data_IF_792283907571
#
_entry.id   IF_792283907571
#
_cell.length_a   1.000
_cell.length_b   1.000
_cell.length_c   1.000
_cell.angle_alpha   90.00
_cell.angle_beta   90.00
_cell.angle_gamma   90.00
#
_symmetry.space_group_name_H-M   'P 1'
#
loop_
_entity.id
_entity.type
_entity.pdbx_description
1 polymer ?
#
# COMPACT_ATOMS: atom_id res chain seq x y z
N UNK A 1 -11.50 2.33 -8.74
CA UNK A 1 -12.05 1.79 -7.05
C UNK A 1 -12.01 0.52 -7.32
N UNK A 2 -11.45 -0.55 -6.43
CA UNK A 2 -11.99 -2.13 -6.57
C UNK A 2 -13.08 -2.11 -5.58
N UNK A 3 -14.11 -2.97 -6.25
CA UNK A 3 -15.13 -3.17 -5.49
C UNK A 3 -15.58 -5.09 -5.65
N UNK A 4 -16.03 -5.80 -4.31
CA UNK A 4 -16.36 -6.67 -4.80
C UNK A 4 -17.67 -7.05 -3.54
N UNK A 5 -18.47 -7.84 -4.02
CA UNK A 5 -19.77 -8.10 -2.86
C UNK A 5 -20.60 -6.40 -2.45
N UNK A 6 -20.66 -5.55 -3.57
CA UNK A 6 -21.30 -4.21 -2.92
C UNK A 6 -20.29 -3.35 -2.25
N UNK A 7 -18.95 -3.52 -1.48
CA UNK A 7 -18.03 -3.49 -0.95
C UNK A 7 -17.10 -2.36 -1.72
N UNK A 8 -16.74 -1.37 -1.57
CA UNK A 8 -15.46 -0.86 -2.39
C UNK A 8 -14.28 -0.13 -1.23
N UNK A 9 -13.51 -0.35 -1.69
CA UNK A 9 -12.22 0.29 -0.88
C UNK A 9 -10.97 1.03 -1.62
N UNK A 10 -10.51 1.66 -0.92
CA UNK A 10 -8.95 2.60 -1.78
C UNK A 10 -8.24 2.76 -1.32
N UNK A 11 -7.63 3.33 -1.48
CA UNK A 11 -6.17 4.24 -1.00
C UNK A 11 -6.45 5.82 -1.00
N UNK A 12 -6.22 6.20 -0.04
CA UNK A 12 -5.75 8.06 -0.34
C UNK A 12 -4.50 8.60 -0.17
N UNK A 13 -3.72 9.22 -0.54
CA UNK A 13 -2.60 10.13 -0.18
C UNK A 13 -3.33 11.80 -0.37
N UNK A 14 -2.90 12.23 0.60
CA UNK A 14 -3.47 13.69 1.19
C UNK A 14 -4.89 13.80 0.91
N UNK A 15 -5.72 12.94 0.62
CA UNK A 15 -7.30 13.19 0.35
C UNK A 15 -7.31 12.60 -1.06
N UNK A 16 -6.28 12.49 -2.03
CA UNK A 16 -6.83 12.34 -3.25
C UNK A 16 -6.42 10.80 -3.54
N UNK A 17 -7.39 10.23 -4.02
CA UNK A 17 -7.24 8.55 -4.38
C UNK A 17 -6.29 8.29 -5.19
N UNK A 18 -5.81 7.09 -4.83
CA UNK A 18 -4.31 6.66 -5.79
C UNK A 18 -5.43 5.78 -6.76
N UNK A 19 -4.49 5.83 -7.99
CA UNK A 19 -4.80 4.75 -9.15
C UNK A 19 -4.61 3.78 -9.18
N UNK A 20 -5.48 2.78 -9.27
CA UNK A 20 -5.49 1.67 -10.05
C UNK A 20 -4.75 0.75 -10.66
N UNK A 21 -3.93 0.18 -10.77
CA UNK A 21 -3.54 -0.51 -12.00
C UNK A 21 -3.50 -2.33 -11.79
N UNK A 22 -3.86 -2.94 -12.92
CA UNK A 22 -3.98 -4.33 -13.02
C UNK A 22 -5.27 -4.76 -11.74
N UNK A 23 -6.28 -4.44 -11.92
CA UNK A 23 -7.13 -5.01 -11.09
C UNK A 23 -7.26 -6.52 -11.61
N UNK A 24 -7.68 -7.44 -10.62
CA UNK A 24 -8.10 -8.90 -10.59
C UNK A 24 -8.76 -9.05 -9.36
N UNK A 25 -9.78 -9.77 -9.98
CA UNK A 25 -11.32 -9.85 -9.27
C UNK A 25 -11.15 -11.43 -9.56
N UNK A 26 -11.17 -12.07 -8.09
CA UNK A 26 -11.49 -13.42 -7.73
C UNK A 26 -12.73 -13.08 -7.27
N UNK A 27 -13.62 -14.51 -7.02
CA UNK A 27 -14.82 -14.97 -6.20
C UNK A 27 -15.02 -14.31 -4.81
N UNK A 28 -13.79 -14.19 -3.64
CA UNK A 28 -13.96 -13.77 -2.49
C UNK A 28 -12.83 -12.56 -2.61
N UNK A 29 -12.18 -11.98 -3.49
CA UNK A 29 -10.47 -11.47 -3.34
C UNK A 29 -10.68 -10.24 -4.40
N UNK A 30 -10.02 -9.33 -3.89
CA UNK A 30 -9.67 -8.18 -5.45
C UNK A 30 -8.50 -8.10 -4.92
N UNK A 31 -6.84 -8.17 -6.10
CA UNK A 31 -6.35 -7.47 -5.74
C UNK A 31 -5.71 -5.83 -6.86
N UNK A 32 -5.40 -5.26 -6.71
CA UNK A 32 -4.73 -4.22 -7.51
C UNK A 32 -2.99 -3.74 -7.02
N UNK A 33 -2.55 -2.98 -7.96
CA UNK A 33 -1.38 -2.58 -7.99
C UNK A 33 -1.60 -0.92 -7.65
N UNK A 34 -0.68 0.02 -6.58
CA UNK A 34 -0.83 1.39 -6.29
C UNK A 34 0.30 2.02 -6.29
N UNK A 35 -0.07 3.45 -6.57
CA UNK A 35 1.74 3.70 -7.04
C UNK A 35 2.21 4.73 -5.23
N UNK A 36 3.24 3.91 -4.96
CA UNK A 36 3.94 4.95 -3.40
C UNK A 36 4.86 5.46 -3.35
N UNK A 37 4.91 6.44 -2.81
CA UNK A 37 5.83 7.90 -2.66
C UNK A 37 6.30 7.95 -1.11
N UNK A 38 7.42 7.96 -1.06
CA UNK A 38 8.62 7.80 0.55
C UNK A 38 7.89 9.20 1.20
N UNK A 39 7.60 9.04 2.44
CA UNK A 39 7.04 10.16 3.42
C UNK A 39 6.13 10.42 3.24
N UNK A 40 5.40 10.05 2.10
CA UNK A 40 3.66 10.27 2.22
C UNK A 40 2.98 9.33 2.87
N UNK A 41 1.89 10.74 3.74
CA UNK A 41 0.60 10.06 4.94
C UNK A 41 0.17 9.42 3.81
N UNK A 42 -0.68 7.95 3.82
CA UNK A 42 -1.78 7.65 3.09
C UNK A 42 -2.37 6.92 4.15
N UNK A 43 -4.62 7.26 3.83
CA UNK A 43 -5.28 6.65 4.54
C UNK A 43 -6.49 5.55 3.55
N UNK A 44 -6.76 4.29 4.38
CA UNK A 44 -7.70 3.57 3.62
C UNK A 44 -8.98 3.73 3.91
N UNK A 45 -9.48 4.11 2.56
CA UNK A 45 -11.04 4.36 2.65
C UNK A 45 -11.80 2.96 2.56
N UNK A 46 -12.67 2.67 2.81
CA UNK A 46 -13.97 1.85 2.65
C UNK A 46 -15.40 1.98 2.77
N UNK A 47 -16.50 1.18 2.47
CA UNK A 47 -17.41 1.82 1.93
C UNK A 47 -18.48 0.44 2.24
N UNK A 48 -19.17 0.29 3.03
CA UNK A 48 -20.41 -0.53 3.26
C UNK A 48 -21.79 0.06 2.45
N UNK A 49 -21.94 -0.68 1.78
CA UNK A 49 -23.66 -0.55 1.01
C UNK A 49 -24.61 -0.67 1.72
N UNK A 50 -25.94 -0.21 1.60
CA UNK A 50 -26.64 0.36 2.41
C UNK A 50 -27.07 -1.29 3.08
N UNK A 51 -27.94 -1.81 1.86
CA UNK A 51 -28.55 -2.88 2.11
C UNK A 51 -27.85 -4.07 3.10
N UNK A 52 -26.20 -4.13 3.18
CA UNK A 52 -25.38 -4.75 4.47
C UNK A 52 -25.38 -4.01 5.86
N UNK A 53 -25.18 -2.41 5.94
CA UNK A 53 -25.38 -1.48 6.57
C UNK A 53 -26.80 -1.76 7.43
N UNK A 54 -27.83 -1.82 6.70
CA UNK A 54 -29.42 -2.02 7.65
C UNK A 54 -29.37 -3.21 8.03
N UNK A 55 -28.84 -4.27 7.59
CA UNK A 55 -28.78 -5.62 7.78
C UNK A 55 -27.97 -6.68 9.13
N UNK A 56 -26.77 -6.05 8.73
CA UNK A 56 -25.69 -6.63 9.49
C UNK A 56 -24.20 -5.91 10.34
N UNK A 57 -23.87 -6.23 11.52
CA UNK A 57 -22.57 -5.62 11.52
C UNK A 57 -21.04 -6.16 10.82
N UNK A 58 -20.34 -5.20 10.26
CA UNK A 58 -18.99 -5.67 10.24
C UNK A 58 -17.85 -5.21 10.71
N UNK A 59 -16.72 -5.51 10.52
CA UNK A 59 -15.62 -5.50 11.01
C UNK A 59 -14.79 -4.73 9.72
N UNK A 60 -13.98 -3.93 9.78
CA UNK A 60 -12.68 -3.83 8.74
C UNK A 60 -11.32 -4.38 9.34
N UNK A 61 -10.77 -5.40 9.48
CA UNK A 61 -9.40 -5.60 9.34
C UNK A 61 -8.54 -5.04 8.43
N UNK A 62 -7.05 -4.65 8.85
CA UNK A 62 -6.13 -4.32 8.08
C UNK A 62 -4.49 -4.51 8.10
N UNK A 63 -4.03 -5.32 7.83
CA UNK A 63 -2.58 -6.05 7.80
C UNK A 63 -1.90 -4.76 6.90
N UNK A 64 -1.02 -4.59 7.09
CA UNK A 64 0.47 -3.84 6.59
C UNK A 64 1.93 -4.42 6.18
N UNK A 65 2.02 -4.67 4.93
CA UNK A 65 3.53 -5.52 4.87
C UNK A 65 2.88 -6.88 5.53
N UNK A 66 1.91 -7.50 5.59
CA UNK A 66 1.40 -8.12 6.53
C UNK A 66 1.94 -8.67 8.00
N UNK A 67 1.91 -7.36 8.19
CA UNK A 67 1.47 -7.41 10.10
C UNK A 67 0.04 -6.73 9.68
N UNK A 68 -0.90 -7.47 10.94
CA UNK A 68 -1.84 -7.21 11.38
C UNK A 68 -1.83 -6.12 12.25
N UNK A 69 -2.68 -4.93 11.87
CA UNK A 69 -2.99 -3.59 12.83
C UNK A 69 -3.47 -2.90 13.42
N UNK A 70 -3.80 -2.79 14.20
CA UNK A 70 -4.86 -2.10 15.76
C UNK A 70 -5.66 -0.55 15.32
N UNK A 71 -6.24 -0.42 14.21
CA UNK A 71 -6.42 0.74 13.93
C UNK A 71 -7.88 0.96 14.34
N UNK A 72 -8.02 2.05 15.00
CA UNK A 72 -9.44 2.52 14.86
C UNK A 72 -10.12 3.00 13.63
N UNK A 73 -11.61 2.67 13.68
CA UNK A 73 -12.83 3.28 12.45
C UNK A 73 -13.31 1.86 11.99
N UNK A 74 -12.28 0.54 11.85
CA UNK A 74 -12.81 -0.48 11.37
C UNK A 74 -14.10 -0.76 12.32
N UNK A 75 -14.88 -0.61 13.00
CA UNK A 75 -16.02 -0.91 13.44
C UNK A 75 -17.41 -0.42 12.73
N UNK A 76 -18.03 -1.19 11.89
CA UNK A 76 -19.51 -0.48 11.25
C UNK A 76 -20.64 -1.30 12.17
N UNK A 77 -21.30 -0.64 12.89
CA UNK A 77 -22.31 -0.81 13.38
C UNK A 77 -24.08 -1.25 12.20
N UNK A 78 -24.59 -2.28 12.11
CA UNK A 78 -26.04 -2.08 12.01
C UNK A 78 -26.76 -0.94 12.41
N UNK A 79 -27.05 0.01 11.16
CA UNK A 79 -27.39 1.13 10.92
C UNK A 79 -29.20 1.05 10.38
N UNK A 80 -30.60 0.35 11.22
CA UNK A 80 -31.51 0.34 10.84
C UNK A 80 -32.10 2.24 10.04
N UNK A 81 -31.58 2.66 11.10
CA UNK A 81 -31.79 4.33 9.82
C UNK A 81 -31.13 4.57 8.79
N UNK A 82 -29.88 3.83 8.71
CA UNK A 82 -28.95 4.59 7.21
C UNK A 82 -30.13 4.55 5.94
N UNK A 83 -29.89 5.80 5.55
CA UNK A 83 -30.29 6.27 4.06
C UNK A 83 -29.26 6.45 3.18
N UNK A 84 -28.13 5.61 3.32
CA UNK A 84 -26.99 5.95 2.20
C UNK A 84 -25.42 4.72 2.55
N UNK A 85 -24.97 4.73 1.67
CA UNK A 85 -23.98 3.42 2.20
C UNK A 85 -22.92 4.46 3.25
N UNK A 86 -22.23 3.75 3.90
CA UNK A 86 -21.50 4.31 4.91
C UNK A 86 -20.39 4.45 4.55
N UNK A 87 -18.87 5.36 4.43
CA UNK A 87 -18.10 5.53 3.93
C UNK A 87 -17.12 6.44 5.02
N UNK A 88 -15.65 5.33 5.04
CA UNK A 88 -14.97 5.41 6.29
C UNK A 88 -13.26 5.37 6.38
N UNK A 89 -12.78 6.22 6.97
CA UNK A 89 -11.28 5.99 6.50
C UNK A 89 -10.36 5.24 8.04
N UNK A 90 -9.27 4.30 7.25
CA UNK A 90 -8.37 4.49 8.00
C UNK A 90 -7.45 4.93 8.18
N UNK A 91 -6.57 5.58 8.48
CA UNK A 91 -5.75 6.42 8.57
C UNK A 91 -4.44 6.41 9.71
N UNK A 92 -4.33 5.78 11.04
CA UNK A 92 -4.09 5.52 11.88
C UNK A 92 -4.04 4.16 12.75
N UNK A 93 -2.76 3.86 13.21
CA UNK A 93 -2.82 2.80 14.12
C UNK A 93 -3.14 3.41 15.27
N UNK A 94 -3.73 2.54 16.50
CA UNK A 94 -3.97 2.43 18.12
C UNK A 94 -2.59 2.38 18.55
N UNK A 95 -2.11 3.16 19.63
CA UNK A 95 -0.67 2.90 20.50
C UNK A 95 -0.46 3.31 21.92
N UNK A 96 0.43 2.57 22.54
CA UNK A 96 0.49 3.34 24.07
C UNK A 96 -0.69 2.66 24.51
N UNK A 97 -1.54 1.41 24.43
CA UNK A 97 -2.41 0.77 25.05
C UNK A 97 -3.94 1.47 24.86
N UNK A 98 -4.13 2.29 23.69
CA UNK A 98 -4.55 2.79 23.85
C UNK A 98 -5.00 4.36 23.68
N UNK A 99 -3.68 4.89 23.78
CA UNK A 99 -3.62 6.41 24.53
C UNK A 99 -3.30 7.23 23.53
N UNK A 100 -2.66 6.50 22.23
CA UNK A 100 -2.25 7.55 21.04
C UNK A 100 -2.36 6.49 19.89
N UNK A 101 -2.47 7.26 18.85
CA UNK A 101 -1.76 7.02 17.46
C UNK A 101 -1.12 7.41 16.47
N UNK A 102 -0.80 6.78 15.72
CA UNK A 102 0.39 7.05 14.43
C UNK A 102 -0.08 6.79 13.18
N UNK A 103 0.02 8.14 12.36
CA UNK A 103 -0.61 7.88 10.76
C UNK A 103 0.37 6.77 9.68
N UNK A 104 -0.31 6.34 8.67
CA UNK A 104 0.29 5.11 8.09
C UNK A 104 1.34 6.08 7.08
N UNK A 105 2.99 5.93 6.56
CA UNK A 105 3.24 6.64 5.79
C UNK A 105 3.82 5.33 5.02
N UNK A 106 4.26 5.85 3.50
CA UNK A 106 5.33 5.03 3.12
C UNK A 106 6.65 5.11 3.39
N UNK A 107 7.40 4.41 3.46
CA UNK A 107 8.76 4.63 3.93
C UNK A 107 9.72 3.75 2.97
N UNK A 108 11.06 4.03 2.96
CA UNK A 108 11.81 3.09 2.75
C UNK A 108 12.24 2.07 3.12
N UNK A 109 11.98 0.26 2.47
CA UNK A 109 12.61 -0.31 3.24
C UNK A 109 13.95 -0.65 3.58
N UNK A 110 14.51 -0.57 4.69
CA UNK A 110 15.89 -1.27 4.78
C UNK A 110 16.10 -2.31 4.53
N UNK A 111 17.19 -2.67 4.09
CA UNK A 111 17.89 -3.85 3.99
C UNK A 111 19.05 -4.12 4.67
N UNK A 112 19.18 -5.48 5.33
CA UNK A 112 20.48 -5.89 5.81
C UNK A 112 21.00 -7.23 5.12
N UNK A 113 22.47 -7.09 5.26
CA UNK A 113 22.62 -8.70 5.04
C UNK A 113 22.97 -9.72 6.18
N UNK A 114 22.50 -9.39 7.40
CA UNK A 114 22.92 -9.95 8.31
C UNK A 114 21.66 -11.70 8.20
N UNK A 115 22.48 -12.52 7.99
CA UNK A 115 21.67 -13.88 7.51
C UNK A 115 20.87 -14.53 8.75
N UNK A 116 21.00 -14.09 10.05
CA UNK A 116 20.27 -13.85 11.14
C UNK A 116 19.11 -13.79 11.03
N UNK A 117 18.75 -12.19 10.15
CA UNK A 117 17.68 -12.04 10.38
C UNK A 117 16.66 -12.43 9.04
N UNK A 118 17.23 -13.50 8.44
CA UNK A 118 16.85 -14.26 6.92
C UNK A 118 15.48 -14.77 7.35
N UNK A 119 14.91 -15.45 8.08
CA UNK A 119 13.82 -16.12 8.71
C UNK A 119 12.83 -15.55 9.29
N UNK A 120 13.30 -13.72 9.56
CA UNK A 120 12.11 -12.79 10.71
C UNK A 120 11.90 -12.10 9.44
N UNK A 121 12.18 -11.75 8.17
CA UNK A 121 11.52 -11.02 7.27
C UNK A 121 10.23 -11.31 7.08
N UNK A 122 8.95 -10.63 7.26
CA UNK A 122 7.75 -10.94 6.33
C UNK A 122 7.87 -10.90 5.14
N UNK A 123 7.56 -11.59 4.48
CA UNK A 123 7.40 -11.85 2.97
C UNK A 123 6.38 -11.21 2.46
N UNK A 124 5.77 -10.27 2.64
CA UNK A 124 4.82 -9.65 2.38
C UNK A 124 4.61 -8.13 2.17
N UNK A 125 6.03 -7.86 2.79
CA UNK A 125 6.14 -6.12 2.28
C UNK A 125 5.69 -5.52 0.74
N UNK A 126 5.66 -4.40 0.91
CA UNK A 126 5.14 -3.57 -0.25
C UNK A 126 3.34 -4.23 -0.68
N UNK A 127 2.52 -4.96 0.25
CA UNK A 127 1.75 -5.15 0.54
C UNK A 127 0.45 -4.32 1.63
N UNK A 128 -0.81 -3.93 1.00
CA UNK A 128 -1.62 -3.70 1.63
C UNK A 128 -3.01 -4.19 1.79
N UNK A 129 -3.50 -5.29 2.99
CA UNK A 129 -4.60 -6.02 2.81
C UNK A 129 -5.58 -5.25 3.96
N UNK A 130 -6.78 -5.52 3.01
CA UNK A 130 -8.51 -5.23 3.64
C UNK A 130 -9.10 -6.08 4.35
N UNK A 131 -9.57 -6.62 5.13
CA UNK A 131 -10.51 -7.76 5.43
C UNK A 131 -11.69 -7.36 5.44
N UNK A 132 -13.23 -7.62 4.91
CA UNK A 132 -14.22 -7.17 5.11
C UNK A 132 -14.98 -8.31 5.99
N UNK A 133 -15.32 -8.53 7.22
CA UNK A 133 -16.30 -9.15 7.91
C UNK A 133 -17.61 -8.85 8.27
N UNK A 134 -18.71 -9.63 8.31
CA UNK A 134 -19.61 -9.76 8.93
C UNK A 134 -19.56 -10.07 10.05
N UNK A 135 -20.22 -9.30 11.42
CA UNK A 135 -20.14 -9.52 12.71
C UNK A 135 -21.59 -10.02 13.51
N UNK A 136 -22.30 -11.08 14.26
CA UNK A 136 -23.07 -11.20 14.85
C UNK A 136 -23.42 -10.20 15.92
N UNK A 137 -22.66 -9.79 16.83
CA UNK A 137 -22.76 -8.81 18.25
C UNK A 137 -21.30 -8.22 18.48
N UNK A 138 -21.33 -7.15 18.84
CA UNK A 138 -20.22 -6.62 19.17
C UNK A 138 -20.33 -6.38 21.07
N UNK A 139 -19.76 -6.68 21.91
CA UNK A 139 -19.43 -6.75 22.87
C UNK A 139 -18.63 -6.21 23.86
N UNK A 140 -18.90 -5.31 24.74
CA UNK A 140 -18.24 -4.28 25.45
C UNK A 140 -17.01 -5.19 26.05
N UNK A 141 -15.72 -4.72 26.17
CA UNK A 141 -14.82 -5.25 26.61
C UNK A 141 -14.16 -4.57 27.49
N UNK A 142 -14.04 -4.64 28.74
CA UNK A 142 -12.79 -3.67 29.77
C UNK A 142 -11.53 -3.11 28.60
N UNK A 143 -11.52 -2.07 29.01
CA UNK A 143 -10.16 -1.24 28.60
C UNK A 143 -8.91 -2.39 28.10
N UNK A 144 -8.25 -2.12 26.88
CA UNK A 144 -6.92 -2.79 26.75
C UNK A 144 -6.37 -3.58 27.84
N UNK A 145 -6.15 -4.62 28.50
CA UNK A 145 -5.52 -5.37 29.12
C UNK A 145 -3.96 -5.33 28.20
N UNK A 146 -3.08 -5.22 28.81
CA UNK A 146 -1.79 -4.95 27.64
C UNK A 146 -1.69 -6.40 27.19
N UNK A 147 -2.34 -7.53 27.65
CA UNK A 147 -2.34 -8.80 27.16
C UNK A 147 -2.97 -8.81 25.72
N UNK A 148 -4.02 -8.22 25.59
CA UNK A 148 -4.46 -8.12 24.29
C UNK A 148 -4.17 -7.40 23.01
N UNK A 149 -3.21 -6.51 23.69
CA UNK A 149 -2.27 -5.69 22.73
C UNK A 149 -0.65 -6.46 22.43
N UNK A 150 -0.38 -7.27 23.44
CA UNK A 150 1.02 -7.83 23.02
C UNK A 150 1.00 -8.47 21.54
N UNK A 151 -0.48 -9.07 21.30
CA UNK A 151 -0.24 -9.27 20.25
C UNK A 151 0.00 -8.56 19.08
N UNK A 152 -0.43 -7.25 19.22
CA UNK A 152 -0.17 -6.37 18.01
C UNK A 152 1.41 -5.41 18.48
N UNK A 153 1.86 -5.86 19.32
CA UNK A 153 3.57 -5.36 19.93
C UNK A 153 4.44 -5.29 18.95
N UNK A 154 4.38 -4.00 17.63
CA UNK A 154 5.57 -3.76 17.20
C UNK A 154 7.05 -4.08 17.54
N UNK A 155 7.93 -4.65 17.04
CA UNK A 155 8.94 -4.75 16.92
C UNK A 155 9.10 -4.24 15.79
N UNK A 156 9.45 -2.85 15.63
CA UNK A 156 9.88 -1.87 14.76
C UNK A 156 10.81 -1.94 13.95
N UNK A 157 11.37 -2.98 13.82
CA UNK A 157 12.45 -3.59 12.96
C UNK A 157 11.58 -3.72 11.74
N UNK A 158 11.91 -2.75 10.55
CA UNK A 158 11.13 -3.30 9.10
C UNK A 158 12.40 -3.88 8.14
N UNK A 159 13.35 -4.13 8.84
CA UNK A 159 14.63 -4.61 8.29
C UNK A 159 14.31 -6.20 7.60
N UNK A 160 14.83 -5.97 6.03
CA UNK A 160 14.58 -7.30 5.34
C UNK A 160 16.18 -7.59 5.20
N UNK A 161 16.00 -8.97 4.77
CA UNK A 161 17.27 -9.41 4.26
C UNK A 161 17.41 -9.32 2.45
N UNK A 162 18.66 -8.71 2.37
CA UNK A 162 18.58 -8.25 0.89
C UNK A 162 18.56 -9.64 -0.07
N UNK A 163 18.74 -11.01 0.29
CA UNK A 163 18.27 -12.35 -0.42
C UNK A 163 16.67 -12.32 -0.77
N UNK A 164 15.99 -11.93 0.34
CA UNK A 164 14.85 -12.29 0.58
C UNK A 164 13.63 -11.20 -0.65
N UNK A 165 13.88 -9.98 -0.79
CA UNK A 165 13.51 -9.29 -0.81
C UNK A 165 13.99 -7.96 -2.65
N UNK A 166 14.62 -8.90 -3.54
CA UNK A 166 14.99 -7.97 -4.76
C UNK A 166 13.27 -7.51 -5.19
N UNK A 167 13.97 -6.09 -5.68
CA UNK A 167 12.50 -4.90 -6.54
C UNK A 167 11.54 -4.42 -5.43
N UNK A 168 11.90 -4.72 -4.10
CA UNK A 168 11.04 -4.14 -2.63
C UNK A 168 12.04 -3.22 -2.11
N UNK A 169 11.33 -1.78 -2.42
CA UNK A 169 12.21 -0.34 -2.04
C UNK A 169 11.15 0.18 -1.26
N UNK A 170 10.19 0.14 -0.74
CA UNK A 170 8.99 1.20 0.23
C UNK A 170 8.06 -0.28 1.06
N UNK A 171 8.23 -0.13 2.03
CA UNK A 171 7.29 -0.31 3.36
C UNK A 171 6.53 0.61 3.95
N UNK A 172 5.71 0.42 5.09
CA UNK A 172 4.91 1.22 5.58
C UNK A 172 5.64 1.19 7.04
N UNK A 173 6.29 2.43 6.93
CA UNK A 173 6.39 3.64 8.48
C UNK A 173 5.11 4.01 8.88
N UNK A 174 5.54 4.52 10.30
CA UNK A 174 4.71 5.24 11.18
C UNK A 174 4.70 6.64 11.59
N UNK A 175 4.07 7.64 11.46
CA UNK A 175 4.54 9.22 11.57
C UNK A 175 4.43 9.17 13.15
N UNK A 176 4.48 10.38 13.63
CA UNK A 176 4.41 11.08 14.82
C UNK A 176 3.52 10.33 15.96
N UNK A 177 3.77 9.83 17.37
CA UNK A 177 2.81 9.53 18.12
C UNK A 177 2.01 10.34 18.42
N UNK A 178 0.23 10.52 18.67
CA UNK A 178 -0.49 11.90 18.55
C UNK A 178 -1.17 11.18 19.67
N UNK A 179 -1.17 11.69 21.02
CA UNK A 179 -2.07 11.30 22.45
C UNK A 179 -3.63 11.67 21.93
N UNK A 180 -4.48 10.72 22.33
CA UNK A 180 -5.99 10.59 22.33
C UNK A 180 -6.33 11.37 23.31
N UNK A 181 -7.63 12.34 23.58
CA UNK A 181 -7.81 12.66 24.21
C UNK A 181 -9.19 11.54 25.26
N UNK A 182 -9.24 10.38 24.92
CA UNK A 182 -10.35 9.39 25.51
C UNK A 182 -9.84 8.47 25.11
N UNK A 183 -9.61 7.12 25.96
CA UNK A 183 -9.31 5.60 25.39
C UNK A 183 -10.74 5.47 25.04
N UNK A 184 -10.44 4.90 23.98
CA UNK A 184 -11.07 3.86 22.59
C UNK A 184 -11.71 2.93 23.70
N UNK A 185 -12.56 2.71 23.96
CA UNK A 185 -13.64 1.37 24.23
C UNK A 185 -13.00 0.26 22.82
N UNK A 186 -12.88 -1.26 23.49
CA UNK A 186 -13.01 -2.33 22.65
C UNK A 186 -14.35 -2.58 22.42
N UNK A 187 -15.03 -3.12 21.37
CA UNK A 187 -15.88 -4.15 20.99
C UNK A 187 -14.97 -5.49 20.87
N UNK A 188 -15.42 -6.56 21.53
CA UNK A 188 -15.43 -7.98 20.85
C UNK A 188 -16.40 -7.98 20.00
N UNK A 189 -15.65 -8.85 18.84
CA UNK A 189 -16.37 -9.35 17.90
C UNK A 189 -17.05 -10.66 17.85
N UNK A 190 -18.17 -10.98 17.71
CA UNK A 190 -18.91 -12.49 17.83
C UNK A 190 -19.21 -12.95 16.47
N UNK A 191 -18.98 -14.10 16.09
CA UNK A 191 -19.24 -14.56 15.26
C UNK A 191 -18.65 -14.20 14.35
N UNK A 192 -17.67 -13.91 13.61
CA UNK A 192 -17.35 -13.39 13.15
C UNK A 192 -16.96 -14.21 11.42
N UNK A 193 -17.24 -13.55 10.34
CA UNK A 193 -17.30 -14.57 9.20
C UNK A 193 -16.93 -13.73 8.04
N UNK A 194 -16.01 -14.46 7.13
CA UNK A 194 -15.32 -13.47 6.25
C UNK A 194 -15.88 -13.50 4.62
N UNK A 195 -16.35 -11.81 4.43
CA UNK A 195 -16.42 -11.78 3.18
C UNK A 195 -15.99 -11.48 2.20
N UNK A 196 -14.96 -10.75 2.23
CA UNK A 196 -13.89 -10.29 1.22
C UNK A 196 -12.71 -9.94 1.62
N UNK A 197 -11.94 -10.02 0.75
CA UNK A 197 -10.17 -9.33 0.98
C UNK A 197 -9.75 -9.00 -0.33
N UNK A 198 -9.40 -7.13 -0.07
CA UNK A 198 -8.70 -6.71 -1.07
C UNK A 198 -7.36 -6.21 -0.81
N UNK A 199 -6.29 -6.39 -1.51
CA UNK A 199 -5.04 -6.25 -1.75
C UNK A 199 -4.63 -5.64 -2.34
N UNK A 200 -4.05 -4.57 -2.43
CA UNK A 200 -3.03 -3.55 -2.98
C UNK A 200 -1.81 -3.77 -2.29
N UNK A 201 -1.06 -4.01 -3.73
CA UNK A 201 0.84 -4.13 -3.88
C UNK A 201 0.57 -2.79 -3.99
N UNK A 202 1.73 -1.93 -3.40
CA UNK A 202 2.22 -0.96 -3.65
C UNK A 202 3.60 -0.82 -3.62
N UNK A 203 4.00 -0.17 -4.79
CA UNK A 203 5.28 0.25 -5.32
C UNK A 203 5.63 1.75 -6.08
N UNK A 204 7.23 2.08 -6.32
CA UNK A 204 7.28 3.42 -6.67
C UNK A 204 6.51 3.14 -8.24
N UNK A 205 6.00 4.18 -8.89
CA UNK A 205 5.54 4.58 -10.08
C UNK A 205 6.82 4.28 -11.23
N UNK A 206 7.76 4.27 -10.90
CA UNK A 206 9.26 4.03 -11.97
C UNK A 206 9.01 1.97 -12.25
N UNK A 207 8.40 1.79 -11.14
CA UNK A 207 8.95 0.27 -11.15
C UNK A 207 7.69 -0.24 -11.77
N UNK A 208 6.62 0.25 -11.28
CA UNK A 208 5.28 0.18 -12.01
C UNK A 208 5.32 0.12 -13.42
N UNK A 209 5.59 1.15 -13.80
CA UNK A 209 5.67 1.41 -15.27
C UNK A 209 7.19 0.29 -15.68
N UNK A 210 8.07 -0.12 -15.55
CA UNK A 210 9.26 -0.76 -15.76
C UNK A 210 8.93 -2.84 -15.97
N UNK A 211 7.55 -2.73 -14.78
CA UNK A 211 7.01 -4.21 -14.95
C UNK A 211 5.91 -4.03 -16.36
N UNK A 212 5.91 -3.15 -16.75
CA UNK A 212 4.17 -3.23 -17.54
C UNK A 212 2.88 -3.24 -16.80
N UNK A 213 2.98 -2.79 -15.80
CA UNK A 213 1.84 -2.41 -14.66
C UNK A 213 1.28 -0.96 -15.08
N UNK A 214 1.75 -0.11 -15.06
CA UNK A 214 1.54 1.60 -15.25
C UNK A 214 1.82 1.58 -16.77
N UNK A 215 1.58 2.66 -17.37
CA UNK A 215 1.38 3.26 -18.78
C UNK A 215 2.77 3.90 -18.45
N UNK A 216 3.53 3.96 -19.48
CA UNK A 216 4.91 4.57 -19.73
C UNK A 216 4.62 5.93 -19.59
N UNK A 217 6.04 7.37 -18.94
CA UNK A 217 4.78 8.61 -19.28
C UNK A 217 5.38 9.01 -20.43
N UNK A 218 4.04 9.71 -20.96
CA UNK A 218 4.27 10.67 -22.36
C UNK A 218 4.71 11.79 -21.88
N UNK A 219 6.48 11.35 -22.55
CA UNK A 219 6.50 12.62 -22.57
C UNK A 219 5.85 13.64 -24.15
N UNK A 220 5.51 14.85 -23.13
CA UNK A 220 4.90 15.62 -24.04
C UNK A 220 6.31 16.10 -24.51
N UNK A 221 6.88 15.87 -25.67
CA UNK A 221 8.24 16.58 -25.82
C UNK A 221 7.48 17.81 -26.83
N UNK A 222 7.46 18.94 -26.42
CA UNK A 222 7.74 20.76 -26.79
C UNK A 222 8.26 20.38 -27.67
N UNK A 223 8.15 20.00 -28.78
CA UNK A 223 8.63 20.09 -30.09
C UNK A 223 8.62 21.07 -30.80
N UNK A 224 9.67 22.13 -30.08
CA UNK A 224 9.45 23.48 -30.67
C UNK A 224 9.79 23.47 -32.56
N UNK A 225 8.36 24.03 -33.34
CA UNK A 225 8.48 24.33 -34.28
C UNK A 225 9.58 25.52 -34.43
N UNK A 226 10.85 25.33 -34.25
CA UNK A 226 11.81 26.44 -35.15
C UNK A 226 11.08 26.77 -36.35
N UNK A 227 10.31 28.00 -36.39
CA UNK A 227 10.27 28.66 -37.99
C UNK A 227 10.87 30.07 -37.65
N UNK A 228 12.35 30.50 -38.36
CA UNK A 228 13.08 31.96 -38.21
C UNK A 228 12.16 32.49 -38.73
N UNK A 229 12.25 33.60 -38.14
CA UNK A 229 12.34 34.43 -39.36
C UNK A 229 12.64 35.98 -38.35
N UNK A 230 14.02 36.37 -38.68
CA UNK A 230 14.41 37.74 -38.64
C UNK A 230 13.62 39.02 -38.66
N UNK A 231 13.75 40.05 -38.06
CA UNK A 231 13.36 41.23 -38.55
C UNK A 231 13.94 41.94 -36.90
N UNK A 232 15.15 42.79 -37.58
CA UNK A 232 15.67 43.86 -37.11
C UNK A 232 15.01 45.21 -36.96
N UNK A 233 14.57 45.81 -36.06
CA UNK A 233 14.23 47.19 -36.30
C UNK A 233 14.08 48.28 -34.67
N UNK A 234 14.73 48.62 -34.77
CA UNK A 234 15.10 49.77 -33.43
C UNK A 234 13.90 50.91 -33.15
N UNK A 235 13.59 51.13 -31.74
CA UNK A 235 13.83 52.43 -31.21
C UNK A 235 12.44 53.50 -31.18
N UNK A 236 12.56 54.31 -30.35
CA UNK A 236 11.94 55.77 -30.29
C UNK A 236 10.49 55.47 -29.63
N UNK A 237 10.08 55.94 -29.14
CA UNK A 237 9.71 57.13 -27.77
C UNK A 237 8.05 57.42 -28.02
N UNK A 238 7.53 57.68 -27.07
CA UNK A 238 5.85 58.33 -26.82
C UNK A 238 5.06 58.25 -25.14
N UNK A 239 5.92 59.10 -24.86
CA UNK A 239 4.80 59.56 -23.17
C UNK A 239 3.08 59.24 -23.65
N UNK A 240 2.05 59.24 -22.57
CA UNK A 240 0.77 59.90 -22.58
C UNK A 240 -0.12 59.27 -21.76
N UNK A 241 -0.75 59.28 -20.30
CA UNK A 241 -1.90 59.46 -19.96
C UNK A 241 -3.55 59.38 -20.29
N UNK A 242 -3.83 58.17 -19.37
CA UNK A 242 -4.90 58.27 -18.53
C UNK A 242 -6.40 58.21 -19.10
N UNK A 243 -7.21 57.69 -17.97
CA UNK A 243 -8.62 57.83 -17.84
C UNK A 243 -9.13 56.14 -18.61
N UNK A 244 -10.08 55.62 -18.39
CA UNK A 244 -11.08 55.83 -17.49
C UNK A 244 -12.15 56.18 -17.82
N UNK A 245 -13.13 54.66 -18.01
CA UNK A 245 -14.61 55.11 -17.95
C UNK A 245 -15.36 53.37 -17.83
N UNK A 246 -16.00 53.51 -16.92
CA UNK A 246 -17.18 52.18 -16.89
C UNK A 246 -18.22 52.87 -17.96
N UNK A 247 -18.86 51.75 -18.68
CA UNK A 247 -20.22 51.22 -18.08
C UNK A 247 -21.14 50.10 -19.36
N UNK A 248 -21.69 48.95 -18.70
CA UNK A 248 -22.93 48.22 -18.86
C UNK A 248 -22.77 47.39 -20.06
N UNK A 249 -22.85 46.02 -20.23
CA UNK A 249 -24.28 45.80 -19.80
C UNK A 249 -25.30 45.36 -21.10
N UNK A 250 -26.22 44.55 -21.26
CA UNK A 250 -27.52 44.31 -21.91
C UNK A 250 -26.92 42.63 -23.14
N UNK A 251 -27.17 41.29 -22.36
CA UNK A 251 -28.40 40.91 -22.40
C UNK A 251 -29.42 40.56 -24.15
N UNK A 252 -29.77 39.72 -24.33
CA UNK A 252 -31.21 39.12 -25.12
C UNK A 252 -30.84 38.26 -26.18
N UNK A 253 -31.25 36.86 -26.03
CA UNK A 253 -31.90 35.77 -27.53
C UNK A 253 -30.80 35.44 -28.27
N UNK A 254 -31.05 34.46 -28.55
CA UNK A 254 -31.99 33.18 -28.47
C UNK A 254 -32.64 33.28 -30.12
N UNK A 255 -32.35 32.17 -31.23
CA UNK A 255 -33.52 31.64 -32.21
C UNK A 255 -32.34 30.35 -32.98
N UNK A 256 -32.80 28.98 -32.41
CA UNK A 256 -33.70 28.53 -33.13
C UNK A 256 -32.81 27.53 -34.45
N UNK A 257 -33.46 26.17 -34.32
CA UNK A 257 -33.13 25.08 -34.54
C UNK A 257 -32.81 25.21 -36.44
N UNK A 258 -32.15 24.00 -37.28
CA UNK A 258 -32.57 22.88 -37.24
C UNK A 258 -31.41 22.21 -37.78
N UNK A 259 -31.10 20.80 -37.96
CA UNK A 259 -31.17 19.76 -38.12
C UNK A 259 -30.38 19.38 -39.62
N UNK A 260 -29.15 17.91 -39.58
CA UNK A 260 -29.19 17.64 -41.02
C UNK A 260 -28.02 17.28 -40.90
N UNK A 261 -28.31 15.45 -39.96
CA UNK A 261 -28.76 14.38 -41.18
C UNK A 261 -27.03 13.81 -41.68
N UNK A 262 -27.07 12.36 -41.59
CA UNK A 262 -25.91 11.41 -42.63
C UNK A 262 -24.51 11.47 -43.02
N UNK A 263 -24.37 10.85 -43.17
CA UNK A 263 -24.12 9.25 -43.54
C UNK A 263 -22.78 8.37 -44.05
N UNK A 264 -22.53 7.53 -43.66
CA UNK A 264 -21.51 6.69 -44.20
C UNK A 264 -20.25 6.33 -44.45
N UNK A 265 -18.89 5.26 -44.16
CA UNK A 265 -17.98 5.25 -45.07
C UNK A 265 -17.12 4.41 -43.63
N UNK A 266 -17.20 3.10 -43.83
CA UNK A 266 -16.94 1.86 -44.15
C UNK A 266 -15.67 2.03 -45.02
N UNK A 267 -14.91 0.76 -44.98
CA UNK A 267 -13.99 0.10 -45.70
C UNK A 267 -12.46 -0.10 -45.14
N UNK A 268 -12.07 -0.71 -44.90
CA UNK A 268 -10.89 -1.87 -45.27
C UNK A 268 -9.49 -1.72 -45.29
N UNK A 269 -8.75 -2.35 -44.35
CA UNK A 269 -7.94 -3.05 -44.89
C UNK A 269 -6.08 -2.51 -45.21
N UNK A 270 -5.37 -3.82 -44.70
CA UNK A 270 -4.01 -4.40 -45.57
C UNK A 270 -3.47 -5.20 -44.33
N UNK A 271 -3.54 -6.45 -44.74
CA UNK A 271 -2.25 -7.48 -44.59
C UNK A 271 -1.45 -7.54 -45.51
N UNK A 272 -0.07 -7.75 -45.41
CA UNK A 272 0.70 -9.15 -45.99
C UNK A 272 1.86 -9.32 -45.57
N UNK A 273 1.97 -10.23 -45.60
CA UNK A 273 3.04 -11.11 -45.87
C UNK A 273 4.83 -10.96 -45.40
N UNK A 274 5.08 -12.17 -45.13
CA UNK A 274 6.53 -12.66 -44.52
C UNK A 274 7.04 -14.02 -44.24
N UNK A 275 6.30 -14.62 -44.71
CA UNK A 275 7.43 -16.19 -44.43
C UNK A 275 8.46 -17.07 -45.22
N UNK A 276 9.27 -17.31 -44.79
CA UNK A 276 10.68 -19.00 -44.88
C UNK A 276 11.94 -18.28 -44.25
N UNK A 277 12.40 -19.47 -43.90
CA UNK A 277 12.81 -20.29 -44.33
C UNK A 277 13.30 -21.32 -42.93
N UNK A 278 13.31 -22.67 -43.43
CA UNK A 278 13.99 -23.88 -42.51
C UNK A 278 15.31 -24.15 -42.13
N UNK A 279 15.43 -25.12 -41.37
CA UNK A 279 16.80 -26.02 -41.74
C UNK A 279 18.34 -25.52 -42.49
N UNK A 280 18.90 -26.12 -41.52
CA UNK A 280 20.21 -27.14 -41.40
C UNK A 280 21.24 -26.99 -40.15
N UNK A 281 21.30 -27.95 -39.59
CA UNK A 281 22.47 -28.38 -38.45
C UNK A 281 23.70 -28.66 -39.25
N UNK A 282 24.84 -27.87 -38.29
CA UNK A 282 26.73 -28.59 -38.17
C UNK A 282 27.26 -27.77 -36.64
N UNK A 283 27.86 -28.70 -35.89
CA UNK A 283 28.41 -28.10 -34.70
C UNK A 283 29.28 -26.88 -34.68
N UNK A 284 29.91 -26.61 -34.00
CA UNK A 284 30.37 -25.99 -33.30
C UNK A 284 30.42 -25.46 -31.91
N UNK A 285 31.42 -26.07 -31.29
CA UNK A 285 31.84 -26.03 -29.54
C UNK A 285 31.71 -24.88 -28.59
N UNK A 286 31.03 -24.42 -27.54
CA UNK A 286 31.13 -23.25 -26.97
C UNK A 286 32.67 -23.28 -25.91
N UNK A 287 33.32 -22.21 -25.91
CA UNK A 287 33.80 -22.41 -24.84
C UNK A 287 33.91 -22.64 -23.67
N UNK A 288 34.42 -23.23 -22.86
CA UNK A 288 34.65 -24.23 -21.88
C UNK A 288 34.75 -23.64 -20.58
N UNK A 289 33.27 -22.78 -19.25
CA UNK A 289 33.12 -22.24 -18.31
C UNK A 289 34.45 -22.38 -17.59
N UNK A 290 35.62 -21.56 -16.62
CA UNK A 290 35.92 -21.15 -16.26
C UNK A 290 35.93 -21.84 -14.82
N UNK A 291 35.64 -22.69 -14.14
CA UNK A 291 35.55 -23.33 -12.90
C UNK A 291 36.30 -22.09 -11.61
N UNK A 292 36.06 -21.37 -11.15
CA UNK A 292 36.69 -21.34 -9.66
C UNK A 292 37.00 -22.29 -8.86
N UNK A 293 38.11 -22.41 -8.51
CA UNK A 293 38.45 -23.74 -7.49
C UNK A 293 38.86 -23.14 -6.24
N UNK A 294 37.77 -23.71 -5.66
CA UNK A 294 37.97 -23.47 -4.22
C UNK A 294 39.01 -24.00 -3.45
N UNK A 295 39.14 -23.20 -2.22
CA UNK A 295 40.47 -23.70 -0.97
C UNK A 295 39.93 -24.65 -0.35
N UNK A 296 40.43 -26.23 -1.14
CA UNK A 296 40.20 -27.37 0.00
C UNK A 296 41.04 -26.69 1.51
N UNK A 297 40.27 -26.26 2.50
CA UNK A 297 40.81 -26.60 4.09
C UNK A 297 40.97 -27.88 4.06
N UNK A 298 42.86 -28.42 4.71
CA UNK A 298 42.66 -29.27 5.34
C UNK A 298 42.62 -29.47 6.57
N UNK A 299 41.06 -30.35 6.92
CA UNK A 299 40.41 -31.29 8.06
C UNK A 299 42.24 -31.91 8.54
N UNK A 300 42.35 -31.57 9.43
CA UNK A 300 43.44 -32.19 10.31
C UNK A 300 42.18 -33.30 11.32
N UNK A 301 42.00 -34.30 11.31
CA UNK A 301 42.00 -35.41 11.90
C UNK A 301 42.84 -35.21 12.99
N UNK A 302 41.42 -35.32 14.43
CA UNK A 302 42.25 -35.27 15.87
C UNK A 302 41.74 -34.41 17.04
N UNK A 303 40.67 -33.45 16.23
CA UNK A 303 40.28 -32.71 17.53
C UNK A 303 39.45 -32.98 18.35
N UNK A 304 39.66 -33.58 19.46
CA UNK A 304 38.55 -33.65 20.81
C UNK A 304 38.07 -32.63 20.93
N UNK A 305 36.54 -32.08 20.78
CA UNK A 305 36.18 -31.43 21.16
C UNK A 305 35.39 -32.19 22.95
N UNK A 306 35.69 -31.10 23.76
CA UNK A 306 35.43 -31.06 25.33
C UNK A 306 34.25 -30.06 24.97
N UNK A 307 33.00 -31.30 25.47
CA UNK A 307 31.38 -30.74 26.08
C UNK A 307 31.11 -30.52 27.78
N UNK A 308 32.36 -30.40 28.20
CA UNK A 308 31.77 -29.97 29.67
C UNK A 308 31.74 -28.37 30.41
N UNK A 309 30.78 -27.60 29.82
CA UNK A 309 30.61 -25.85 29.83
C UNK A 309 29.10 -25.89 30.20
N UNK A 310 28.72 -26.65 31.31
CA UNK A 310 27.26 -26.64 31.46
C UNK A 310 26.94 -25.59 32.62
N UNK A 311 26.84 -24.23 32.69
CA UNK A 311 26.86 -23.48 33.71
C UNK A 311 26.14 -23.71 34.56
N UNK A 312 25.95 -24.31 35.61
CA UNK A 312 24.71 -24.83 36.69
C UNK A 312 24.16 -23.32 37.32
N UNK A 313 22.78 -22.66 36.67
CA UNK A 313 22.59 -21.56 37.80
C UNK A 313 22.49 -21.86 38.82
N UNK A 314 22.92 -21.08 40.46
CA UNK A 314 22.32 -21.21 41.26
C UNK A 314 21.12 -21.70 41.90
N UNK A 315 20.46 -22.85 42.29
CA UNK A 315 20.00 -23.17 43.27
C UNK A 315 19.71 -22.77 44.59
N UNK A 316 18.63 -21.85 44.52
CA UNK A 316 18.17 -20.97 45.92
C UNK A 316 17.78 -22.14 46.25
N UNK A 317 18.39 -22.72 47.57
CA UNK A 317 17.52 -23.15 48.70
C UNK A 317 16.59 -21.95 49.54
N UNK A 318 15.26 -22.09 49.63
CA UNK A 318 14.05 -21.84 50.11
C UNK A 318 14.35 -22.42 51.82
N UNK A 319 14.47 -21.86 52.99
CA UNK A 319 14.73 -22.29 53.97
C UNK A 319 12.83 -22.05 54.62
N UNK A 320 12.44 -23.36 54.84
CA UNK A 320 10.87 -22.96 55.36
C UNK A 320 11.01 -21.90 56.56
N UNK A 321 10.63 -20.96 56.37
CA UNK A 321 10.25 -19.40 57.30
C UNK A 321 10.44 -18.24 56.86
N UNK A 322 11.02 -18.13 55.85
CA UNK A 322 11.67 -16.86 55.03
C UNK A 322 10.13 -16.36 54.83
N UNK A 323 10.30 -14.97 55.37
CA UNK A 323 8.92 -13.98 55.21
C UNK A 323 9.41 -13.38 53.94
N UNK A 324 8.93 -13.21 52.62
CA UNK A 324 9.14 -12.45 51.42
C UNK A 324 8.24 -11.02 51.79
N UNK A 325 9.02 -9.94 52.45
CA UNK A 325 8.31 -8.47 52.58
C UNK A 325 8.06 -8.32 50.86
N UNK A 326 6.69 -7.69 50.77
CA UNK A 326 6.26 -7.66 48.68
C UNK A 326 5.65 -6.26 49.60
N UNK A 327 6.40 -4.99 50.46
CA UNK A 327 5.22 -3.72 50.07
C UNK A 327 6.18 -3.16 48.48
N UNK A 328 5.11 -2.80 48.09
CA UNK A 328 4.96 -2.13 46.39
C UNK A 328 4.96 -0.45 46.95
#
# INVERSE_FOLDING_TARGET
MPELKGFGVWVEVNGVRLEEYKVETGPDNVACWIPSEVGKEFSIGFSVPLDRLVSTNHIVDLALDGKPIFGFGGTVRQNINALTDSRRYLSTELVNNGRATQSFQFGTLELTDDDSLLHQASEQFGELRVTISSVKAFIQSPILDSTSLSKYNRNDKFIAHERSKKGLAHCVKFGDQRPIARPTYMAKSVGIEKLCTFTFNYRPMDILMANNIAPPRTTKSNSSSGSGSGSRSTDVGGSGQASGIKRKADDVKAEENPGSDAVNGEIQRLELRGLRKSKVASGAVPPLKRVKKEHRSTLISGEVIDLTGVKKEPTRNFVPGEVIDLTI
#
